data_IF_562470690893
#
_entry.id   IF_562470690893
#
_cell.length_a   1.000
_cell.length_b   1.000
_cell.length_c   1.000
_cell.angle_alpha   90.00
_cell.angle_beta   90.00
_cell.angle_gamma   90.00
#
_symmetry.space_group_name_H-M   'P 1'
#
loop_
_entity.id
_entity.type
_entity.pdbx_description
1 polymer ?
#
# COMPACT_ATOMS: atom_id res chain seq x y z
N UNK A 1 17.05 -21.73 5.59
CA UNK A 1 16.39 -21.53 6.66
C UNK A 1 15.03 -20.76 5.56
N UNK A 2 13.88 -20.96 5.43
CA UNK A 2 12.40 -20.58 4.41
C UNK A 2 11.91 -19.81 5.50
N UNK A 3 12.14 -18.62 5.68
CA UNK A 3 11.23 -17.56 6.41
C UNK A 3 9.89 -17.65 5.60
N UNK A 4 8.85 -18.33 5.32
CA UNK A 4 7.31 -18.28 4.88
C UNK A 4 7.10 -16.78 5.57
N UNK A 5 6.90 -15.72 4.94
CA UNK A 5 6.40 -14.65 5.47
C UNK A 5 4.91 -15.14 4.98
N UNK A 6 4.01 -15.58 5.82
CA UNK A 6 2.51 -15.34 5.25
C UNK A 6 1.73 -14.01 5.04
N UNK A 7 1.29 -13.62 3.69
CA UNK A 7 0.89 -12.67 3.70
C UNK A 7 -0.28 -12.24 4.62
N UNK A 8 0.11 -11.38 5.33
CA UNK A 8 -0.75 -10.61 6.84
C UNK A 8 -1.77 -9.73 6.31
N UNK A 9 -2.86 -10.25 5.49
CA UNK A 9 -4.07 -9.53 4.92
C UNK A 9 -4.91 -8.87 5.83
N UNK A 10 -4.83 -7.06 5.89
CA UNK A 10 -5.21 -6.36 7.18
C UNK A 10 -6.58 -5.70 6.54
N UNK A 11 -7.47 -5.51 7.48
CA UNK A 11 -8.03 -3.91 6.93
C UNK A 11 -7.51 -2.80 7.50
N UNK A 12 -7.51 -1.85 6.32
CA UNK A 12 -7.35 -0.22 6.57
C UNK A 12 -8.57 0.76 6.42
N UNK A 13 -8.61 1.66 6.99
CA UNK A 13 -9.56 3.10 6.63
C UNK A 13 -8.82 3.70 6.31
N UNK A 14 -8.81 4.46 4.98
CA UNK A 14 -8.12 5.31 4.35
C UNK A 14 -9.03 6.47 3.57
N UNK A 15 -9.14 7.69 4.30
CA UNK A 15 -10.06 8.89 3.87
C UNK A 15 -12.16 8.56 3.97
N UNK A 16 -12.13 7.60 4.80
CA UNK A 16 -13.44 7.01 5.69
C UNK A 16 -13.80 5.72 4.38
N UNK A 17 -13.20 5.51 3.69
CA UNK A 17 -13.32 3.96 2.78
C UNK A 17 -12.26 2.81 3.69
N UNK A 18 -13.29 1.45 3.80
CA UNK A 18 -11.82 0.80 4.22
C UNK A 18 -11.41 -0.02 3.09
N UNK A 19 -10.51 -0.52 3.41
CA UNK A 19 -9.94 -1.37 1.85
C UNK A 19 -9.08 -2.96 2.64
N UNK A 20 -8.95 -3.86 2.21
CA UNK A 20 -8.44 -5.21 2.79
C UNK A 20 -6.57 -5.09 1.57
N UNK A 21 -5.92 -5.66 2.29
CA UNK A 21 -4.88 -5.51 1.65
C UNK A 21 -3.73 -6.10 2.27
N UNK A 22 -2.24 -5.73 1.73
CA UNK A 22 -0.93 -5.45 2.78
C UNK A 22 -0.25 -4.91 1.68
N UNK A 23 0.62 -4.01 2.93
CA UNK A 23 1.96 -3.21 2.68
C UNK A 23 2.74 -3.98 3.40
N UNK A 24 3.97 -3.54 2.20
CA UNK A 24 5.45 -4.17 2.54
C UNK A 24 6.32 -3.19 2.65
N UNK A 25 7.40 -3.09 3.12
CA UNK A 25 8.91 -2.15 2.54
C UNK A 25 9.82 -3.16 3.32
N UNK A 26 11.07 -2.98 1.86
CA UNK A 26 12.24 -3.77 2.32
C UNK A 26 13.37 -2.28 1.83
N UNK A 27 14.28 -2.59 2.05
CA UNK A 27 15.58 -1.32 1.77
C UNK A 27 15.13 -1.44 -0.24
N UNK A 28 15.14 0.16 0.06
CA UNK A 28 15.23 0.07 -1.59
C UNK A 28 14.04 -0.15 -2.02
N UNK A 29 12.74 -0.83 -1.65
CA UNK A 29 11.49 -1.23 -1.82
C UNK A 29 10.02 -0.73 -1.51
N UNK A 30 8.98 -0.30 -1.72
CA UNK A 30 8.00 -0.28 -1.00
C UNK A 30 6.46 -0.78 -2.09
N UNK A 31 5.40 -1.53 -1.43
CA UNK A 31 4.91 -1.40 -2.02
C UNK A 31 3.62 -1.48 -1.55
N UNK A 32 2.28 -1.07 -2.06
CA UNK A 32 0.80 -1.36 -1.41
C UNK A 32 -0.13 -2.20 -2.50
N UNK A 33 -1.10 -3.49 -1.71
CA UNK A 33 -2.04 -3.68 -2.60
C UNK A 33 -2.75 -3.80 -1.46
N UNK A 34 -4.04 -3.43 -2.51
CA UNK A 34 -5.53 -3.05 -1.50
C UNK A 34 -6.70 -3.39 -2.71
N UNK A 35 -7.09 -3.96 -1.92
CA UNK A 35 -8.53 -4.11 -2.72
C UNK A 35 -9.88 -3.40 -2.11
N UNK A 36 -10.62 -2.82 -2.83
CA UNK A 36 -12.34 -2.17 -2.25
C UNK A 36 -12.82 -3.23 -1.23
N UNK A 37 -13.57 -2.99 -0.34
CA UNK A 37 -14.31 -3.22 0.58
C UNK A 37 -15.32 -4.08 -0.15
N UNK A 38 -15.98 -4.28 -1.24
CA UNK A 38 -16.84 -5.14 -2.29
C UNK A 38 -15.40 -6.48 -3.08
N UNK A 39 -14.36 -6.40 -2.58
CA UNK A 39 -13.40 -6.60 -3.88
C UNK A 39 -13.80 -6.96 -5.33
N UNK A 40 -14.34 -5.71 -5.68
CA UNK A 40 -14.73 -5.95 -7.21
C UNK A 40 -12.98 -4.76 -8.04
N UNK A 41 -12.55 -4.35 -7.06
CA UNK A 41 -11.18 -3.37 -7.81
C UNK A 41 -10.51 -3.53 -7.00
N UNK A 42 -8.46 -4.10 -7.57
CA UNK A 42 -7.72 -4.16 -6.53
C UNK A 42 -6.82 -3.27 -7.22
N UNK A 43 -5.50 -2.68 -6.23
CA UNK A 43 -4.32 -1.48 -6.73
C UNK A 43 -3.29 -2.24 -5.95
N UNK A 44 -2.37 -2.52 -7.09
CA UNK A 44 -0.86 -2.96 -6.39
C UNK A 44 -0.36 -1.75 -7.08
N UNK A 45 0.50 -1.00 -5.86
CA UNK A 45 1.62 -0.18 -6.64
C UNK A 45 2.85 -0.21 -5.84
N UNK A 46 3.86 -0.69 -6.94
CA UNK A 46 5.46 -1.15 -6.32
C UNK A 46 6.33 0.18 -7.07
N UNK A 47 7.02 0.50 -5.85
CA UNK A 47 8.05 1.85 -6.16
C UNK A 47 9.41 1.35 -5.40
N UNK A 48 10.75 1.78 -6.13
CA UNK A 48 11.76 1.77 -5.31
C UNK A 48 12.19 3.05 -4.37
N UNK A 49 11.41 3.54 -3.52
CA UNK A 49 11.33 4.35 -2.58
C UNK A 49 11.23 3.37 -1.48
N UNK A 50 12.69 4.19 -0.23
CA UNK A 50 13.14 3.22 0.79
C UNK A 50 11.62 4.11 1.42
N UNK A 51 10.34 3.57 2.04
CA UNK A 51 10.25 3.80 3.49
C UNK A 51 10.44 3.42 4.61
N UNK A 52 11.43 2.41 4.74
CA UNK A 52 11.76 2.08 5.74
C UNK A 52 12.68 2.85 6.70
N UNK A 53 13.27 3.84 6.17
CA UNK A 53 14.13 5.10 6.85
C UNK A 53 12.93 6.23 7.12
N UNK A 54 13.42 6.29 8.15
CA UNK A 54 12.67 7.32 9.19
C UNK A 54 12.75 8.93 8.84
N UNK A 55 13.09 9.10 7.49
CA UNK A 55 13.32 10.44 7.13
C UNK A 55 12.15 11.59 6.16
N UNK A 56 11.85 12.52 6.15
CA UNK A 56 10.75 13.31 5.26
C UNK A 56 10.73 12.68 4.11
N UNK A 57 11.76 12.58 3.14
CA UNK A 57 12.12 11.56 2.28
C UNK A 57 10.73 10.14 1.73
N UNK A 58 11.33 9.37 3.11
CA UNK A 58 10.11 8.23 3.24
C UNK A 58 8.76 8.80 3.88
N UNK A 59 8.39 9.57 4.27
CA UNK A 59 7.07 10.32 4.37
C UNK A 59 6.52 10.42 3.61
N UNK A 60 7.44 11.70 2.81
CA UNK A 60 6.81 11.96 1.30
C UNK A 60 6.30 10.76 0.24
N UNK A 61 7.17 9.78 0.04
CA UNK A 61 6.91 8.82 -0.48
C UNK A 61 5.80 7.47 -0.14
N UNK A 62 6.05 7.97 1.15
CA UNK A 62 4.76 7.01 1.45
C UNK A 62 3.24 7.74 1.20
N UNK A 63 3.22 8.95 1.61
CA UNK A 63 1.67 9.61 1.40
C UNK A 63 1.75 9.79 0.38
N UNK A 64 2.20 9.74 -0.92
CA UNK A 64 2.66 9.88 -2.88
C UNK A 64 1.77 8.43 -3.20
N UNK A 65 2.29 7.45 -2.80
CA UNK A 65 1.97 5.79 -2.87
C UNK A 65 0.46 5.85 -2.58
N UNK A 66 -0.12 6.17 -1.09
CA UNK A 66 -1.19 6.11 -0.39
C UNK A 66 -2.08 7.29 -1.27
N UNK A 67 -2.20 8.83 -1.89
CA UNK A 67 -2.28 9.14 -2.71
C UNK A 67 -3.00 8.88 -3.73
N UNK A 68 -1.79 7.96 -4.76
CA UNK A 68 -1.92 7.15 -6.25
C UNK A 68 -3.04 6.38 -5.78
N UNK A 69 -2.89 5.78 -5.01
CA UNK A 69 -3.88 4.44 -4.90
C UNK A 69 -5.40 4.83 -4.61
N UNK A 70 -5.19 6.43 -3.80
CA UNK A 70 -6.87 6.25 -3.98
C UNK A 70 -7.16 7.28 -4.95
N UNK A 71 -6.23 8.10 -5.86
CA UNK A 71 -6.86 8.25 -7.13
C UNK A 71 -7.06 6.98 -7.94
N UNK A 72 -6.35 6.25 -7.94
CA UNK A 72 -6.54 5.11 -8.80
C UNK A 72 -8.38 4.24 -8.74
N UNK A 73 -8.68 4.42 -7.21
CA UNK A 73 -9.56 4.14 -6.59
C UNK A 73 -10.74 5.19 -6.68
N UNK A 74 -10.68 6.06 -6.85
CA UNK A 74 -11.47 6.87 -7.36
C UNK A 74 -11.93 7.30 -8.86
N UNK A 75 -10.83 6.85 -9.93
CA UNK A 75 -11.10 6.57 -11.37
C UNK A 75 -11.54 5.70 -11.76
N UNK A 76 -11.59 4.29 -11.10
CA UNK A 76 -12.15 3.11 -11.19
C UNK A 76 -13.09 2.43 -10.80
N UNK A 77 -13.33 2.68 -9.47
CA UNK A 77 -14.74 2.27 -9.06
C UNK A 77 -16.03 2.82 -9.13
#
# INVERSE_FOLDING_TARGET
EQFQFGLLWHWETVHGRRFVGHRGSLPGVTNIMMANEKRTLGVIILSNGDIAKLDDLAKTISQTIINLMITLFNCFE
#
